data_IF_978160892882
#
_entry.id   IF_978160892882
#
_cell.length_a   1.000
_cell.length_b   1.000
_cell.length_c   1.000
_cell.angle_alpha   90.00
_cell.angle_beta   90.00
_cell.angle_gamma   90.00
#
_symmetry.space_group_name_H-M   'P 1'
#
loop_
_entity.id
_entity.type
_entity.pdbx_description
1 polymer ?
#
# COMPACT_ATOMS: atom_id res chain seq x y z
N UNK A 1 -13.89 -0.24 -26.86
CA UNK A 1 -13.04 -1.22 -27.26
C UNK A 1 -12.23 -0.44 -27.59
N UNK A 2 -10.78 -1.42 -27.04
CA UNK A 2 -9.30 -1.17 -27.33
C UNK A 2 -8.77 -2.37 -28.60
N UNK A 3 -8.62 -2.01 -29.62
CA UNK A 3 -8.29 -3.21 -30.83
C UNK A 3 -6.89 -3.52 -30.37
N UNK A 4 -5.96 -3.32 -29.64
CA UNK A 4 -4.97 -3.62 -29.15
C UNK A 4 -5.01 -5.35 -29.03
N UNK A 5 -5.98 -5.40 -28.23
CA UNK A 5 -6.47 -7.03 -27.89
C UNK A 5 -6.65 -7.68 -28.69
N UNK A 6 -7.53 -7.66 -29.88
CA UNK A 6 -7.85 -8.17 -31.27
C UNK A 6 -9.52 -8.48 -30.76
N UNK A 7 -9.84 -8.62 -29.46
CA UNK A 7 -11.43 -8.96 -29.51
C UNK A 7 -12.00 -8.24 -28.10
N UNK A 8 -13.36 -8.47 -28.18
CA UNK A 8 -13.82 -7.42 -26.91
C UNK A 8 -13.61 -8.56 -25.10
N UNK A 9 -13.45 -9.77 -25.69
CA UNK A 9 -13.10 -10.75 -24.21
C UNK A 9 -11.79 -10.58 -24.08
N UNK A 10 -10.89 -10.28 -24.98
CA UNK A 10 -9.31 -10.19 -24.76
C UNK A 10 -9.24 -8.76 -23.81
N UNK A 11 -9.86 -7.91 -24.34
CA UNK A 11 -9.76 -6.83 -23.47
C UNK A 11 -10.70 -7.00 -22.22
N UNK A 12 -11.37 -7.49 -22.55
CA UNK A 12 -12.21 -7.76 -20.87
C UNK A 12 -11.28 -8.57 -19.95
N UNK A 13 -11.23 -9.43 -20.52
CA UNK A 13 -10.16 -10.49 -19.66
C UNK A 13 -8.84 -9.91 -18.93
N UNK A 14 -8.60 -8.88 -19.81
CA UNK A 14 -6.96 -7.70 -18.92
C UNK A 14 -7.56 -6.71 -18.23
N UNK A 15 -8.41 -6.01 -18.17
CA UNK A 15 -9.33 -5.50 -17.88
C UNK A 15 -9.47 -5.79 -16.33
N UNK A 16 -10.36 -7.30 -16.14
CA UNK A 16 -10.82 -8.17 -14.51
C UNK A 16 -9.91 -8.73 -14.11
N UNK A 17 -8.06 -8.86 -14.63
CA UNK A 17 -7.32 -8.68 -14.05
C UNK A 17 -6.32 -7.68 -13.49
N UNK A 18 -6.35 -7.18 -14.10
CA UNK A 18 -6.03 -5.17 -13.47
C UNK A 18 -7.06 -4.63 -12.39
N UNK A 19 -8.35 -5.00 -12.48
CA UNK A 19 -9.24 -4.41 -11.66
C UNK A 19 -9.46 -4.87 -10.51
N UNK A 20 -9.41 -6.52 -10.39
CA UNK A 20 -8.42 -7.47 -9.17
C UNK A 20 -7.44 -7.27 -8.60
N UNK A 21 -6.67 -6.74 -9.02
CA UNK A 21 -5.46 -6.47 -8.21
C UNK A 21 -5.33 -5.31 -7.91
N UNK A 22 -6.38 -4.01 -8.41
CA UNK A 22 -6.24 -2.81 -7.99
C UNK A 22 -7.30 -3.26 -6.60
N UNK A 23 -8.34 -4.06 -6.68
CA UNK A 23 -9.42 -4.22 -5.65
C UNK A 23 -8.85 -4.44 -4.84
N UNK A 24 -7.44 -5.31 -4.54
CA UNK A 24 -7.02 -5.41 -3.19
C UNK A 24 -5.98 -4.78 -2.72
N UNK A 25 -5.85 -3.59 -3.50
CA UNK A 25 -4.81 -2.27 -2.93
C UNK A 25 -5.69 -1.54 -1.66
N UNK A 26 -4.98 -0.68 -0.99
CA UNK A 26 -6.21 0.02 0.22
C UNK A 26 -6.83 0.96 -0.19
N UNK A 27 -7.95 1.00 0.09
CA UNK A 27 -9.30 1.92 -0.05
C UNK A 27 -8.46 3.51 -0.22
N UNK A 28 -7.67 3.63 0.80
CA UNK A 28 -7.18 4.93 0.59
C UNK A 28 -6.34 5.73 -0.56
N UNK A 29 -5.75 4.78 -1.26
CA UNK A 29 -4.68 5.18 -2.37
C UNK A 29 -5.90 5.12 -3.44
N UNK A 30 -7.32 4.52 -3.60
CA UNK A 30 -8.09 4.51 -4.47
C UNK A 30 -9.13 5.61 -4.70
N UNK A 31 -8.77 6.19 -3.80
CA UNK A 31 -10.26 7.49 -3.90
C UNK A 31 -10.25 8.54 -4.83
N UNK A 32 -9.10 8.53 -6.01
CA UNK A 32 -9.40 9.22 -6.90
C UNK A 32 -9.10 8.61 -8.52
N UNK A 33 -8.68 7.16 -8.06
CA UNK A 33 -8.65 6.67 -9.63
C UNK A 33 -9.85 6.11 -10.12
N UNK A 34 -10.68 6.82 -11.11
CA UNK A 34 -11.82 6.79 -12.02
C UNK A 34 -11.50 5.94 -12.96
N UNK A 35 -10.03 5.61 -13.51
CA UNK A 35 -10.27 4.76 -14.59
C UNK A 35 -8.66 4.08 -14.64
N UNK A 36 -8.66 2.77 -15.18
CA UNK A 36 -7.29 2.39 -15.96
C UNK A 36 -7.58 2.13 -16.82
N UNK A 37 -6.30 2.74 -18.04
CA UNK A 37 -5.57 2.96 -19.56
C UNK A 37 -4.77 1.81 -19.49
N UNK A 38 -5.82 0.55 -19.92
CA UNK A 38 -4.55 -0.64 -20.39
C UNK A 38 -4.79 -0.49 -21.80
N UNK A 39 -3.32 -0.92 -22.34
CA UNK A 39 -2.64 -0.33 -23.30
C UNK A 39 -1.93 -2.18 -23.11
N UNK A 40 -1.71 -2.50 -24.54
CA UNK A 40 -0.87 -3.69 -25.09
C UNK A 40 0.38 -3.11 -25.24
N UNK A 41 1.40 -3.62 -24.28
CA UNK A 41 3.08 -2.97 -24.64
C UNK A 41 4.23 -3.41 -23.58
N UNK A 42 5.25 -2.74 -23.66
CA UNK A 42 5.99 -3.12 -22.70
C UNK A 42 6.79 -2.04 -21.87
N UNK A 43 5.92 -1.13 -22.49
CA UNK A 43 6.47 0.46 -21.21
C UNK A 43 5.90 0.06 -19.80
N UNK A 44 6.79 1.36 -19.02
CA UNK A 44 6.07 1.35 -17.92
C UNK A 44 4.81 1.72 -17.79
N UNK A 45 4.33 1.30 -15.93
CA UNK A 45 2.99 1.91 -15.87
C UNK A 45 3.46 3.22 -15.60
N UNK A 46 2.09 4.00 -14.90
CA UNK A 46 1.87 5.65 -14.67
C UNK A 46 0.95 6.01 -13.83
N UNK A 47 0.63 6.87 -13.33
CA UNK A 47 -0.50 7.23 -12.51
C UNK A 47 -0.83 8.49 -12.25
N UNK A 48 -1.68 9.00 -11.47
CA UNK A 48 -2.36 10.65 -11.83
C UNK A 48 -2.99 10.70 -12.95
N UNK A 49 -3.65 12.01 -12.73
CA UNK A 49 -4.78 12.76 -13.51
C UNK A 49 -5.70 11.81 -13.53
N UNK A 50 -6.13 11.05 -12.50
CA UNK A 50 -7.49 10.24 -11.82
C UNK A 50 -7.34 9.26 -12.75
N UNK A 51 -6.24 8.50 -12.94
CA UNK A 51 -6.34 7.45 -13.91
C UNK A 51 -4.77 6.20 -13.45
N UNK A 52 -4.55 5.33 -14.10
CA UNK A 52 -3.02 4.40 -14.02
C UNK A 52 -3.49 3.83 -15.33
N UNK A 53 -2.51 4.25 -15.94
CA UNK A 53 -1.84 3.61 -17.24
C UNK A 53 -1.39 2.52 -16.64
N UNK A 54 -1.65 1.44 -17.58
CA UNK A 54 -1.21 -0.25 -17.63
C UNK A 54 -0.80 -0.23 -19.42
N UNK A 55 0.65 -1.20 -19.01
CA UNK A 55 1.00 -1.64 -20.26
C UNK A 55 1.14 -3.33 -19.80
N UNK A 56 0.22 -3.98 -20.40
CA UNK A 56 -0.14 -5.19 -20.41
C UNK A 56 1.26 -6.24 -20.63
N UNK A 57 1.79 -6.27 -21.12
CA UNK A 57 3.21 -7.04 -21.70
C UNK A 57 4.32 -6.43 -20.39
N UNK A 58 4.41 -5.52 -20.19
CA UNK A 58 5.25 -5.13 -19.05
C UNK A 58 4.67 -5.85 -17.33
N UNK A 59 3.43 -5.80 -17.42
CA UNK A 59 2.46 -6.29 -15.94
C UNK A 59 2.72 -8.10 -16.00
N UNK A 60 2.89 -8.53 -17.50
CA UNK A 60 2.66 -9.86 -17.40
C UNK A 60 4.32 -10.77 -16.43
N UNK A 61 5.26 -9.78 -15.97
CA UNK A 61 6.40 -10.05 -15.46
C UNK A 61 5.93 -10.90 -13.73
N UNK A 62 6.53 -10.51 -12.89
CA UNK A 62 6.48 -11.18 -11.62
C UNK A 62 5.62 -10.14 -10.42
N UNK A 63 4.54 -11.02 -9.97
CA UNK A 63 2.98 -10.59 -9.69
C UNK A 63 3.41 -9.90 -8.72
N UNK A 64 4.50 -9.96 -7.59
CA UNK A 64 5.32 -9.00 -6.98
C UNK A 64 5.28 -7.53 -6.88
N UNK A 65 6.28 -7.69 -8.21
CA UNK A 65 6.66 -6.02 -8.84
C UNK A 65 5.47 -5.44 -9.31
N UNK A 66 4.50 -6.03 -9.73
CA UNK A 66 2.69 -5.85 -10.51
C UNK A 66 2.16 -5.06 -9.04
N UNK A 67 2.12 -5.52 -8.33
CA UNK A 67 1.32 -5.14 -6.95
C UNK A 67 2.13 -4.23 -6.67
N UNK A 68 3.91 -3.95 -6.25
CA UNK A 68 4.46 -2.59 -5.82
C UNK A 68 4.29 -1.60 -6.91
N UNK A 69 4.07 -1.88 -8.00
CA UNK A 69 4.09 -0.76 -9.16
C UNK A 69 2.71 -0.10 -9.13
N UNK A 70 1.57 -1.50 -9.00
CA UNK A 70 0.17 -0.30 -8.94
C UNK A 70 0.09 -0.19 -7.89
N UNK A 71 0.63 -0.33 -6.47
CA UNK A 71 0.57 0.67 -5.46
C UNK A 71 1.47 2.14 -5.33
N UNK A 72 2.51 2.01 -5.95
CA UNK A 72 3.45 3.22 -6.42
C UNK A 72 2.20 4.25 -7.21
N UNK A 73 1.68 3.66 -8.27
CA UNK A 73 0.70 4.56 -9.12
C UNK A 73 -0.61 4.62 -8.78
N UNK A 74 -1.13 3.95 -7.64
CA UNK A 74 -2.19 4.41 -6.75
C UNK A 74 -1.98 5.86 -5.90
N UNK A 75 -0.53 5.66 -5.66
CA UNK A 75 -0.66 6.59 -4.40
C UNK A 75 0.00 8.01 -5.07
N UNK A 76 0.80 8.07 -6.56
CA UNK A 76 0.52 9.20 -7.29
C UNK A 76 -0.98 9.72 -7.59
N UNK A 77 -2.07 8.77 -8.07
CA UNK A 77 -3.25 9.62 -7.93
C UNK A 77 -4.23 9.66 -7.07
N UNK A 78 -4.17 9.25 -6.04
CA UNK A 78 -4.96 9.30 -4.76
C UNK A 78 -4.11 10.60 -3.41
N UNK A 79 -3.07 10.49 -3.75
CA UNK A 79 -2.27 10.86 -2.63
C UNK A 79 -1.48 12.04 -2.89
N UNK A 80 -0.98 12.37 -4.03
CA UNK A 80 -0.08 13.20 -4.56
C UNK A 80 -1.32 14.93 -4.73
N UNK A 81 -0.34 15.39 -4.27
CA UNK A 81 -1.39 17.15 -4.29
C UNK A 81 -1.78 17.39 -5.76
N UNK A 82 -0.87 17.39 -6.37
CA UNK A 82 -1.16 17.67 -8.00
C UNK A 82 -2.30 17.71 -8.54
N UNK A 83 -3.18 16.28 -7.99
CA UNK A 83 -4.37 15.60 -8.82
C UNK A 83 -5.85 15.76 -7.51
N UNK A 84 -5.21 16.62 -6.32
CA UNK A 84 -6.36 16.80 -5.19
C UNK A 84 -6.13 15.55 -4.34
N UNK A 85 -4.72 15.06 -3.98
CA UNK A 85 -4.76 14.01 -3.14
C UNK A 85 -4.51 14.38 -1.47
N UNK A 86 -4.84 13.61 -0.80
CA UNK A 86 -4.88 13.39 0.52
C UNK A 86 -3.87 13.81 1.17
N UNK A 87 -2.48 14.09 0.61
CA UNK A 87 -0.99 14.40 1.14
C UNK A 87 -0.84 16.04 0.90
N UNK A 88 -1.01 16.83 1.58
CA UNK A 88 -0.47 18.21 1.79
C UNK A 88 0.70 18.85 1.42
N UNK A 89 0.97 19.11 0.33
CA UNK A 89 2.71 19.62 0.51
C UNK A 89 3.60 20.30 0.82
N UNK A 90 3.07 21.20 1.80
CA UNK A 90 3.62 22.10 2.56
C UNK A 90 3.83 21.07 3.80
N UNK A 91 3.02 20.27 4.41
CA UNK A 91 3.07 19.52 5.63
C UNK A 91 4.10 18.13 5.41
N UNK A 92 3.72 17.90 3.77
CA UNK A 92 4.61 16.72 2.96
C UNK A 92 6.39 17.39 3.29
N UNK A 93 6.56 18.53 2.90
CA UNK A 93 8.08 19.17 2.83
C UNK A 93 8.47 19.30 4.19
N UNK A 94 7.64 19.89 5.29
CA UNK A 94 7.87 19.92 6.66
C UNK A 94 8.32 18.61 7.08
N UNK A 95 7.65 17.33 7.11
CA UNK A 95 8.21 16.25 7.50
C UNK A 95 9.74 15.83 6.74
N UNK A 96 10.15 15.64 5.20
CA UNK A 96 11.31 15.78 4.57
C UNK A 96 12.17 15.80 5.45
N UNK A 97 12.04 17.79 5.60
CA UNK A 97 13.26 18.45 6.06
C UNK A 97 13.80 17.96 7.76
N UNK A 98 12.67 17.23 8.43
CA UNK A 98 13.16 16.81 9.57
C UNK A 98 13.48 14.85 9.95
N UNK A 99 13.32 14.08 8.52
CA UNK A 99 14.03 13.17 8.28
C UNK A 99 15.25 12.96 7.70
N UNK A 100 16.08 11.74 8.61
CA UNK A 100 17.11 11.41 8.33
C UNK A 100 17.71 11.51 6.47
N UNK A 101 16.91 11.35 5.48
CA UNK A 101 16.58 11.34 4.28
C UNK A 101 15.78 10.53 3.66
N UNK A 102 16.17 10.48 2.64
CA UNK A 102 14.86 9.67 1.64
C UNK A 102 14.96 8.33 1.69
N UNK A 103 13.95 7.74 1.34
CA UNK A 103 13.61 6.13 1.40
C UNK A 103 14.36 5.62 -0.10
N UNK A 104 14.66 6.34 -0.75
CA UNK A 104 14.89 5.63 -2.45
C UNK A 104 16.11 7.08 -3.08
N UNK A 105 17.01 6.46 -3.55
CA UNK A 105 17.37 7.40 -4.62
C UNK A 105 16.58 7.90 -5.51
N UNK A 106 15.45 7.37 -6.03
CA UNK A 106 14.49 8.00 -6.93
C UNK A 106 13.50 9.03 -6.25
N UNK A 107 13.43 8.97 -5.11
CA UNK A 107 12.71 9.93 -4.63
C UNK A 107 13.02 11.05 -4.42
N UNK A 108 14.55 10.86 -3.78
CA UNK A 108 15.65 11.94 -3.75
C UNK A 108 16.09 12.75 -4.97
N UNK A 109 15.73 12.10 -5.89
CA UNK A 109 16.18 12.81 -7.24
C UNK A 109 14.89 13.37 -7.90
N UNK A 110 13.94 12.87 -7.44
CA UNK A 110 12.64 13.24 -8.09
C UNK A 110 11.44 13.86 -6.68
N UNK A 111 11.69 14.49 -5.47
CA UNK A 111 11.25 14.75 -4.83
C UNK A 111 10.01 15.48 -4.64
N UNK A 112 9.22 15.97 -5.62
CA UNK A 112 8.03 16.75 -5.71
C UNK A 112 7.10 16.08 -6.72
N UNK A 113 7.90 14.58 -7.77
CA UNK A 113 6.87 13.83 -7.88
C UNK A 113 6.54 12.48 -7.06
N UNK A 114 7.79 11.83 -7.07
CA UNK A 114 8.24 10.48 -6.77
C UNK A 114 8.22 10.21 -5.41
N UNK A 115 8.27 11.21 -4.62
CA UNK A 115 8.49 11.05 -2.33
C UNK A 115 7.15 10.04 -1.80
N UNK A 116 6.22 10.79 -2.14
CA UNK A 116 5.39 10.48 -1.94
C UNK A 116 4.70 8.86 -2.27
N UNK A 117 4.98 8.55 -3.67
CA UNK A 117 4.65 7.52 -4.12
C UNK A 117 5.45 6.23 -3.77
N UNK A 118 6.75 6.60 -3.63
CA UNK A 118 7.80 5.80 -3.08
C UNK A 118 8.08 5.80 -2.29
N UNK A 119 7.58 6.52 -0.75
CA UNK A 119 7.48 6.24 0.67
C UNK A 119 6.33 5.42 0.74
N UNK A 120 5.11 5.35 0.14
CA UNK A 120 4.06 4.73 0.61
C UNK A 120 4.00 3.66 0.19
N UNK A 121 4.93 2.90 -0.57
CA UNK A 121 4.86 1.48 -0.69
C UNK A 121 6.14 0.75 0.84
N UNK A 122 6.70 1.59 1.65
CA UNK A 122 7.35 1.13 2.71
C UNK A 122 6.48 1.46 3.50
N UNK A 123 4.95 2.23 3.62
CA UNK A 123 4.74 3.15 4.91
C UNK A 123 3.74 1.38 5.39
N UNK A 124 3.27 1.12 4.23
CA UNK A 124 2.54 -0.18 4.32
C UNK A 124 3.15 -1.00 4.95
N UNK A 125 4.49 -1.29 4.16
CA UNK A 125 5.20 -2.56 4.93
C UNK A 125 5.59 -2.44 6.24
N UNK A 126 5.66 -1.15 6.56
CA UNK A 126 6.02 -0.50 8.52
C UNK A 126 4.64 -0.42 9.29
N UNK A 127 3.06 -0.42 8.63
CA UNK A 127 1.93 -0.63 9.18
C UNK A 127 1.80 -1.98 9.15
N UNK A 128 1.92 -2.86 8.39
CA UNK A 128 1.34 -4.33 8.17
C UNK A 128 2.60 -4.86 9.37
N UNK A 129 3.80 -4.58 9.50
CA UNK A 129 4.92 -5.31 10.74
C UNK A 129 5.26 -6.49 10.27
N UNK A 130 5.04 -7.74 10.99
CA UNK A 130 5.48 -9.09 10.49
C UNK A 130 4.45 -9.60 9.03
N UNK A 131 3.46 -8.87 9.13
CA UNK A 131 2.38 -9.37 7.77
C UNK A 131 2.94 -8.81 6.72
N UNK A 132 4.01 -8.17 6.57
CA UNK A 132 4.01 -7.31 5.02
C UNK A 132 5.39 -8.16 4.31
N UNK A 133 5.97 -9.67 5.10
CA UNK A 133 7.25 -10.06 4.76
C UNK A 133 8.48 -9.60 4.40
N UNK A 134 8.80 -8.31 5.22
CA UNK A 134 9.64 -8.04 6.09
C UNK A 134 10.42 -8.37 7.22
N UNK A 135 11.60 -8.43 6.90
CA UNK A 135 12.22 -8.17 8.51
C UNK A 135 12.29 -7.57 9.06
N UNK A 136 12.47 -7.66 10.66
CA UNK A 136 12.26 -7.01 11.58
C UNK A 136 13.80 -5.55 11.71
N UNK A 137 14.83 -5.77 11.25
CA UNK A 137 15.82 -4.90 10.71
C UNK A 137 15.63 -4.01 9.54
N UNK A 138 14.57 -4.13 8.52
CA UNK A 138 14.33 -3.79 7.39
C UNK A 138 13.21 -2.80 7.79
N UNK A 139 12.31 -3.19 8.15
CA UNK A 139 11.10 -1.99 9.17
C UNK A 139 11.95 -0.97 9.84
N UNK A 140 12.75 -1.72 10.57
CA UNK A 140 13.75 -0.72 11.95
C UNK A 140 14.12 0.25 10.65
N UNK A 141 14.99 -0.50 9.92
CA UNK A 141 16.05 0.64 8.88
C UNK A 141 14.67 1.90 8.38
N UNK A 142 13.51 1.46 7.88
CA UNK A 142 12.52 2.07 7.41
C UNK A 142 11.85 3.12 8.63
N UNK A 143 11.56 3.17 9.73
CA UNK A 143 11.30 3.61 10.51
C UNK A 143 12.22 5.15 10.90
N UNK A 144 13.54 4.59 11.01
CA UNK A 144 14.98 5.21 10.87
C UNK A 144 15.12 6.07 10.00
N UNK A 145 14.74 5.87 9.11
CA UNK A 145 15.09 6.23 7.55
C UNK A 145 13.82 7.87 7.33
N UNK A 146 12.80 7.42 7.77
CA UNK A 146 11.79 8.66 7.26
C UNK A 146 10.48 8.33 8.53
N UNK A 147 11.28 8.65 9.85
CA UNK A 147 9.83 8.58 10.71
C UNK A 147 9.00 9.55 10.75
N UNK A 148 8.54 10.92 10.29
CA UNK A 148 8.46 11.70 10.08
C UNK A 148 7.34 11.65 9.05
N UNK A 149 7.43 11.01 8.08
CA UNK A 149 6.87 10.97 6.93
C UNK A 149 5.94 9.76 7.02
N UNK A 150 6.24 8.83 8.14
CA UNK A 150 5.32 7.80 8.54
C UNK A 150 4.58 7.77 9.56
N UNK A 151 4.60 8.63 10.50
CA UNK A 151 3.76 9.25 11.08
C UNK A 151 2.63 10.67 10.71
N UNK A 152 3.02 10.93 9.95
CA UNK A 152 2.63 12.06 8.96
C UNK A 152 1.51 11.49 7.77
N UNK A 153 1.78 9.81 7.15
CA UNK A 153 0.87 9.38 6.80
C UNK A 153 0.14 8.44 7.44
N UNK A 154 0.19 7.91 8.68
CA UNK A 154 -0.09 7.62 9.80
C UNK A 154 -1.31 8.45 10.24
N UNK A 155 -1.20 9.69 10.66
CA UNK A 155 -2.10 10.89 11.09
C UNK A 155 -3.30 11.16 9.60
N UNK A 156 -3.02 10.56 8.45
CA UNK A 156 -4.06 10.79 7.51
C UNK A 156 -5.28 9.79 7.78
N UNK A 157 -4.69 8.79 8.60
CA UNK A 157 -5.87 7.75 8.87
C UNK A 157 -6.56 7.29 7.88
N UNK A 158 -5.51 6.90 6.81
CA UNK A 158 -6.01 6.47 5.62
C UNK A 158 -6.63 5.21 5.82
N UNK A 159 -7.52 4.77 4.44
CA UNK A 159 -8.46 3.48 5.00
C UNK A 159 -7.47 2.60 4.29
N UNK A 160 -6.97 1.93 5.13
CA UNK A 160 -6.23 1.16 4.76
C UNK A 160 -6.06 -0.47 4.33
N UNK A 161 -7.83 -0.70 4.28
CA UNK A 161 -8.57 -2.11 3.97
C UNK A 161 -8.32 -2.24 2.74
N UNK A 162 -8.29 -3.39 2.33
CA UNK A 162 -9.09 -4.54 3.02
C UNK A 162 -7.02 -5.24 3.48
N UNK A 163 -6.33 -4.48 3.57
CA UNK A 163 -5.22 -4.84 4.26
C UNK A 163 -4.81 -4.94 5.42
N UNK A 164 -5.51 -4.13 6.02
CA UNK A 164 -5.41 -3.57 7.87
C UNK A 164 -7.49 -3.41 7.57
N UNK A 165 -7.35 -3.85 8.61
CA UNK A 165 -8.63 -3.64 9.26
C UNK A 165 -9.14 -2.56 9.48
N UNK A 166 -9.92 -1.78 9.83
CA UNK A 166 -10.37 -0.97 10.18
C UNK A 166 -10.83 -1.39 11.97
N UNK A 167 -9.95 -0.25 12.52
CA UNK A 167 -9.63 -0.49 13.76
C UNK A 167 -11.83 -0.96 14.36
N UNK A 168 -11.91 -1.60 14.73
CA UNK A 168 -13.79 -1.31 15.41
C UNK A 168 -13.77 -0.31 16.25
N UNK A 169 -15.04 0.41 15.61
CA UNK A 169 -15.06 1.35 16.64
C UNK A 169 -15.90 1.05 17.80
N UNK A 170 -15.11 1.41 19.24
CA UNK A 170 -15.29 1.30 20.41
C UNK A 170 -16.27 2.44 20.88
N UNK A 171 -17.31 2.23 20.17
CA UNK A 171 -18.00 3.52 21.03
C UNK A 171 -18.79 2.84 22.01
N UNK A 172 -18.52 3.31 22.88
CA UNK A 172 -19.65 3.12 24.27
C UNK A 172 -20.47 2.93 24.60
N UNK A 173 -20.83 2.17 23.89
CA UNK A 173 -22.49 1.26 24.30
C UNK A 173 -23.00 2.27 25.73
N UNK A 174 -23.84 3.25 25.88
CA UNK A 174 -24.44 3.91 27.15
C UNK A 174 -25.40 3.08 27.47
N UNK A 175 -25.57 1.92 27.94
CA UNK A 175 -26.69 1.47 28.57
C UNK A 175 -26.22 0.78 29.86
N UNK A 176 -27.24 1.29 30.70
CA UNK A 176 -27.16 1.39 32.30
C UNK A 176 -26.93 -0.04 33.43
N UNK A 177 -26.18 0.19 34.55
CA UNK A 177 -26.69 0.12 35.66
C UNK A 177 -26.70 -1.91 36.02
N UNK A 178 -25.99 -2.46 36.13
CA UNK A 178 -26.71 -3.70 36.52
C UNK A 178 -25.36 -4.34 37.29
N UNK A 179 -25.37 -4.86 39.17
CA UNK A 179 -24.38 -5.02 40.00
C UNK A 179 -24.54 -6.85 40.06
N UNK A 180 -23.97 -8.09 39.67
CA UNK A 180 -23.76 -9.11 40.34
C UNK A 180 -22.48 -9.55 40.19
N UNK A 181 -21.57 -10.82 41.15
CA UNK A 181 -20.92 -11.15 41.20
C UNK A 181 -19.93 -12.37 40.76
N UNK A 182 -18.76 -12.47 40.66
CA UNK A 182 -17.91 -13.32 41.00
C UNK A 182 -18.21 -15.12 40.73
N UNK A 183 -17.91 -15.59 39.61
CA UNK A 183 -17.03 -16.48 39.59
C UNK A 183 -16.05 -17.17 38.66
N UNK A 184 -14.38 -17.41 39.22
CA UNK A 184 -13.49 -17.17 38.51
C UNK A 184 -13.28 -18.83 38.18
N UNK A 185 -12.95 -19.06 36.78
CA UNK A 185 -12.85 -19.95 36.09
C UNK A 185 -11.79 -19.94 35.18
N UNK A 186 -10.77 -21.34 35.76
CA UNK A 186 -9.39 -22.01 35.12
C UNK A 186 -9.71 -22.36 33.81
N UNK A 187 -8.87 -21.58 32.84
CA UNK A 187 -8.89 -21.64 31.46
C UNK A 187 -7.54 -22.96 31.20
N UNK A 188 -7.79 -24.29 30.89
CA UNK A 188 -6.79 -25.29 30.45
C UNK A 188 -6.49 -24.71 29.16
N UNK A 189 -5.14 -25.54 28.40
CA UNK A 189 -4.76 -24.74 27.26
C UNK A 189 -5.01 -26.59 26.18
N UNK A 190 -6.08 -25.98 25.07
CA UNK A 190 -5.59 -26.95 23.80
C UNK A 190 -6.82 -27.02 24.00
N UNK A 191 -7.38 -27.02 22.05
CA UNK A 191 -8.26 -27.64 21.66
C UNK A 191 -8.42 -26.73 19.99
N UNK A 192 -7.99 -27.32 18.92
CA UNK A 192 -8.13 -26.98 17.54
C UNK A 192 -9.49 -26.01 16.97
N UNK A 193 -9.26 -25.31 16.54
CA UNK A 193 -10.39 -24.84 16.11
C UNK A 193 -10.20 -24.84 14.35
N UNK A 194 -10.68 -26.01 13.37
CA UNK A 194 -10.84 -26.41 12.29
C UNK A 194 -12.42 -25.43 11.52
N UNK A 195 -12.04 -24.16 11.19
CA UNK A 195 -13.50 -24.36 9.99
C UNK A 195 -12.74 -23.90 8.52
N UNK A 196 -13.04 -24.76 7.57
CA UNK A 196 -12.70 -24.87 6.68
C UNK A 196 -13.81 -23.19 5.62
N UNK A 197 -13.37 -22.96 4.80
CA UNK A 197 -14.56 -22.25 3.65
C UNK A 197 -14.35 -20.42 3.55
N UNK A 198 -13.91 -19.75 2.85
CA UNK A 198 -14.29 -19.72 1.63
C UNK A 198 -12.62 -19.17 1.22
N UNK A 199 -12.03 -19.29 -0.30
CA UNK A 199 -10.86 -19.02 -1.18
C UNK A 199 -10.15 -17.99 -0.75
N UNK A 200 -8.89 -18.30 -0.64
CA UNK A 200 -7.70 -17.79 -0.86
C UNK A 200 -7.41 -16.59 0.30
N UNK A 201 -6.31 -16.73 1.34
CA UNK A 201 -5.67 -15.79 2.15
C UNK A 201 -4.87 -15.13 1.43
N UNK A 202 -5.24 -14.06 1.20
CA UNK A 202 -4.00 -12.58 0.82
C UNK A 202 -3.23 -12.43 2.24
N UNK A 203 -2.10 -13.74 1.64
CA UNK A 203 -1.13 -13.48 3.24
C UNK A 203 0.16 -13.03 2.74
N UNK A 204 0.39 -12.46 1.42
CA UNK A 204 1.65 -11.92 0.67
C UNK A 204 1.79 -10.96 -0.02
N UNK A 205 1.35 -9.85 -0.09
CA UNK A 205 1.87 -8.95 -1.04
C UNK A 205 3.69 -9.39 -0.22
N UNK A 206 4.44 -9.57 -0.75
CA UNK A 206 6.19 -9.94 -1.05
C UNK A 206 6.45 -8.14 -1.73
N UNK A 207 6.75 -7.56 -0.55
CA UNK A 207 7.10 -6.30 -1.26
C UNK A 207 8.90 -6.75 -1.26
N UNK A 208 9.34 -5.96 -2.44
CA UNK A 208 10.77 -6.47 -3.24
C UNK A 208 12.16 -6.21 -1.92
N UNK A 209 13.16 -7.03 -2.32
CA UNK A 209 14.22 -6.87 -1.06
C UNK A 209 14.85 -5.77 -1.12
N UNK A 210 15.18 -5.02 0.42
CA UNK A 210 15.95 -4.10 0.61
C UNK A 210 17.34 -4.29 0.65
N UNK A 211 18.40 -3.57 -0.19
CA UNK A 211 19.56 -3.59 0.25
C UNK A 211 19.96 -2.35 0.72
N UNK A 212 20.92 -2.41 1.90
CA UNK A 212 21.29 -0.67 2.31
C UNK A 212 22.87 -1.17 1.68
N UNK A 213 23.74 0.20 1.15
CA UNK A 213 24.69 0.25 1.15
C UNK A 213 25.12 1.28 1.63
N UNK A 214 26.40 0.51 2.58
CA UNK A 214 27.15 1.82 3.38
C UNK A 214 27.45 3.07 2.51
N UNK A 215 27.18 4.26 2.83
CA UNK A 215 27.77 5.67 2.15
C UNK A 215 26.42 6.49 1.32
N UNK A 216 25.16 5.99 1.74
CA UNK A 216 24.23 6.49 0.92
C UNK A 216 23.35 6.82 1.41
N UNK A 217 22.50 8.02 1.45
CA UNK A 217 21.39 8.66 2.10
C UNK A 217 20.15 7.75 1.80
N UNK A 218 20.33 7.00 1.40
CA UNK A 218 18.76 6.52 0.59
C UNK A 218 19.30 4.73 0.66
N UNK A 219 17.70 4.40 0.47
CA UNK A 219 18.01 2.85 0.99
C UNK A 219 17.67 2.36 -0.67
N UNK A 220 18.30 0.93 -1.67
CA UNK A 220 17.84 0.76 -2.87
C UNK A 220 17.14 -0.30 -2.94
N UNK A 221 15.91 0.07 -3.45
CA UNK A 221 15.07 -0.80 -3.97
C UNK A 221 15.59 -1.53 -4.96
N UNK A 222 15.62 -3.12 -5.10
CA UNK A 222 15.73 -3.26 -6.70
C UNK A 222 14.32 -3.14 -7.71
N UNK A 223 14.40 -2.22 -8.72
CA UNK A 223 13.47 -2.54 -9.54
C UNK A 223 13.74 -3.72 -10.40
#
# INVERSE_FOLDING_TARGET
MNPEFGSQDAAATQAGFFARILGQLPRGCRTQVDALWIHSGNESLGGGNRSILIHSNFANGDRAFLEEGLLHECAHTSLDWDWGGTVERAKWAAQVARDPGFISMYAADNPKSEDVAETFVPYLAWKLGAASGYTAAQLEAISQQIPNRLNYLDSLALDLAPLIAAEPSTTPSAASGGVEQSTARKIRPGSACKKAFIGHTFTTVKFGTLTCRQGSNAIRWRR
#
